data_IF_191972478126
#
_entry.id   IF_191972478126
#
_cell.length_a   1.000
_cell.length_b   1.000
_cell.length_c   1.000
_cell.angle_alpha   90.00
_cell.angle_beta   90.00
_cell.angle_gamma   90.00
#
_symmetry.space_group_name_H-M   'P 1'
#
loop_
_entity.id
_entity.type
_entity.pdbx_description
1 polymer ?
#
# COMPACT_ATOMS: atom_id res chain seq x y z
N UNK A 1 1.80 10.36 -82.16
CA UNK A 1 0.35 9.83 -80.81
C UNK A 1 1.21 9.33 -79.63
N UNK A 2 2.20 8.89 -79.49
CA UNK A 2 2.70 8.32 -78.44
C UNK A 2 2.97 9.08 -77.22
N UNK A 3 3.32 10.44 -77.22
CA UNK A 3 2.73 11.23 -75.71
C UNK A 3 1.88 11.97 -75.15
N UNK A 4 0.47 11.78 -76.16
CA UNK A 4 -0.16 11.90 -75.62
C UNK A 4 -1.17 10.70 -74.82
N UNK A 5 -0.94 9.66 -75.43
CA UNK A 5 -1.50 8.59 -74.24
C UNK A 5 -0.73 8.25 -72.62
N UNK A 6 0.60 8.46 -73.21
CA UNK A 6 1.39 8.37 -71.88
C UNK A 6 0.80 9.63 -71.16
N UNK A 7 0.14 10.37 -71.28
CA UNK A 7 -0.04 11.50 -70.73
C UNK A 7 -1.46 11.88 -69.77
N UNK A 8 -2.61 10.54 -70.70
CA UNK A 8 -3.68 10.41 -70.27
C UNK A 8 -3.48 8.97 -69.44
N UNK A 9 -2.60 7.97 -69.58
CA UNK A 9 -2.33 6.86 -68.94
C UNK A 9 -1.38 7.37 -67.21
N UNK A 10 -1.04 8.60 -67.51
CA UNK A 10 -0.30 8.86 -66.04
C UNK A 10 -1.53 9.61 -65.72
N UNK A 11 -2.22 10.56 -65.74
CA UNK A 11 -3.70 11.47 -65.34
C UNK A 11 -4.51 10.23 -64.95
N UNK A 12 -4.81 9.72 -65.52
CA UNK A 12 -5.51 8.37 -65.10
C UNK A 12 -4.77 7.11 -63.87
N UNK A 13 -3.99 7.02 -63.60
CA UNK A 13 -3.14 6.42 -62.73
C UNK A 13 -3.11 7.50 -61.57
N UNK A 14 -2.74 8.69 -62.02
CA UNK A 14 -2.79 9.47 -60.92
C UNK A 14 -3.80 9.41 -60.05
N UNK A 15 -5.28 9.85 -60.61
CA UNK A 15 -6.53 10.09 -60.50
C UNK A 15 -6.88 8.78 -59.55
N UNK A 16 -6.43 7.11 -59.85
CA UNK A 16 -6.50 6.21 -59.04
C UNK A 16 -5.95 6.22 -57.89
N UNK A 17 -4.27 6.51 -57.78
CA UNK A 17 -3.61 6.34 -56.68
C UNK A 17 -3.80 7.51 -55.51
N UNK A 18 -4.38 8.49 -55.75
CA UNK A 18 -4.74 9.84 -54.84
C UNK A 18 -5.95 9.15 -53.42
N UNK A 19 -7.17 8.61 -54.30
CA UNK A 19 -7.88 7.78 -53.29
C UNK A 19 -7.20 6.39 -52.47
N UNK A 20 -6.40 6.13 -52.92
CA UNK A 20 -5.57 4.81 -52.41
C UNK A 20 -4.66 5.33 -51.53
N UNK A 21 -4.01 6.16 -51.58
CA UNK A 21 -3.07 6.83 -50.90
C UNK A 21 -3.89 7.26 -49.59
N UNK A 22 -4.98 7.98 -49.63
CA UNK A 22 -5.72 8.75 -48.55
C UNK A 22 -6.26 7.59 -48.04
N UNK A 23 -6.67 6.61 -48.85
CA UNK A 23 -7.34 5.34 -47.83
C UNK A 23 -6.19 5.05 -46.75
N UNK A 24 -4.88 4.58 -47.56
CA UNK A 24 -3.84 4.36 -47.01
C UNK A 24 -3.29 4.98 -45.42
N UNK A 25 -3.18 6.29 -46.20
CA UNK A 25 -3.28 7.19 -44.93
C UNK A 25 -4.05 7.45 -43.86
N UNK A 26 -5.46 7.36 -44.21
CA UNK A 26 -6.29 7.10 -43.18
C UNK A 26 -6.41 6.34 -42.19
N UNK A 27 -5.77 4.77 -42.97
CA UNK A 27 -5.65 3.43 -42.10
C UNK A 27 -4.90 3.84 -41.24
N UNK A 28 -3.49 4.41 -41.70
CA UNK A 28 -2.35 4.83 -40.91
C UNK A 28 -2.38 5.52 -39.69
N UNK A 29 -3.03 6.53 -39.64
CA UNK A 29 -3.63 7.20 -39.03
C UNK A 29 -4.27 6.82 -37.70
N UNK A 30 -5.46 6.20 -38.15
CA UNK A 30 -6.15 5.66 -37.20
C UNK A 30 -5.36 4.25 -36.22
N UNK A 31 -4.24 3.76 -36.88
CA UNK A 31 -3.28 3.06 -35.92
C UNK A 31 -2.84 3.38 -35.24
N UNK A 32 -2.10 4.55 -35.52
CA UNK A 32 -1.73 5.24 -34.70
C UNK A 32 -1.85 6.11 -33.45
N UNK A 33 -2.95 6.22 -33.76
CA UNK A 33 -3.84 7.21 -32.83
C UNK A 33 -4.09 5.96 -31.54
N UNK A 34 -4.87 4.44 -32.47
CA UNK A 34 -4.98 3.87 -31.78
C UNK A 34 -3.27 3.16 -30.40
N UNK A 35 -2.60 3.29 -31.35
CA UNK A 35 -1.50 3.05 -30.21
C UNK A 35 -0.69 3.94 -29.38
N UNK A 36 -1.28 5.35 -30.25
CA UNK A 36 -1.25 5.96 -28.57
C UNK A 36 -1.87 6.02 -27.66
N UNK A 37 -2.90 5.68 -27.66
CA UNK A 37 -4.13 5.74 -26.81
C UNK A 37 -3.81 4.95 -25.59
N UNK A 38 -2.97 3.32 -26.65
CA UNK A 38 -2.95 2.08 -25.81
C UNK A 38 -1.63 2.28 -24.98
N UNK A 39 -0.51 2.99 -25.79
CA UNK A 39 0.44 3.38 -24.71
C UNK A 39 0.09 4.35 -23.83
N UNK A 40 -0.85 5.13 -23.45
CA UNK A 40 -1.14 6.32 -22.56
C UNK A 40 -2.09 5.73 -21.92
N UNK A 41 -3.07 4.57 -21.93
CA UNK A 41 -4.12 3.66 -21.35
C UNK A 41 -2.62 2.49 -19.67
N UNK A 42 -1.62 2.18 -20.75
CA UNK A 42 -0.74 1.71 -19.87
C UNK A 42 0.14 2.62 -19.05
N UNK A 43 0.74 3.75 -19.36
CA UNK A 43 0.92 4.55 -18.40
C UNK A 43 -0.20 4.63 -17.14
N UNK A 44 -0.88 4.81 -17.11
CA UNK A 44 -2.28 4.80 -16.30
C UNK A 44 -2.73 3.63 -15.93
N UNK A 45 -2.03 2.27 -16.13
CA UNK A 45 -2.15 1.28 -15.60
C UNK A 45 -1.12 1.38 -14.41
N UNK A 46 0.19 1.81 -14.96
CA UNK A 46 1.44 1.56 -14.16
C UNK A 46 1.52 2.82 -13.10
N UNK A 47 0.54 4.38 -13.55
CA UNK A 47 0.19 4.89 -12.00
C UNK A 47 -0.90 4.20 -11.45
N UNK A 48 -1.78 3.75 -11.31
CA UNK A 48 -2.81 2.82 -10.76
C UNK A 48 -2.03 1.83 -9.96
N UNK A 49 -1.18 1.12 -10.60
CA UNK A 49 -0.48 0.28 -9.32
C UNK A 49 0.56 0.51 -8.60
N UNK A 50 1.04 1.70 -8.83
CA UNK A 50 1.75 2.69 -8.04
C UNK A 50 0.95 3.41 -6.96
N UNK A 51 -0.04 3.89 -7.40
CA UNK A 51 -1.06 4.04 -5.81
C UNK A 51 -1.65 3.22 -5.01
N UNK A 52 -1.71 1.57 -5.73
CA UNK A 52 -2.05 0.39 -5.32
C UNK A 52 -1.11 -0.05 -4.30
N UNK A 53 0.23 0.30 -4.36
CA UNK A 53 1.57 -0.36 -3.61
C UNK A 53 1.60 0.34 -2.53
N UNK A 54 1.16 2.06 -2.48
CA UNK A 54 1.47 3.03 -1.83
C UNK A 54 0.32 2.71 -0.82
N UNK A 55 -1.33 2.75 -0.98
CA UNK A 55 -2.53 1.75 -0.73
C UNK A 55 -1.93 0.41 0.68
N UNK A 56 -1.29 -0.39 -0.44
CA UNK A 56 -0.98 -1.66 0.43
C UNK A 56 0.31 -1.03 1.88
N UNK A 57 1.00 -0.17 1.34
CA UNK A 57 1.93 -0.13 2.49
C UNK A 57 1.58 0.58 3.76
N UNK A 58 0.35 1.62 3.70
CA UNK A 58 -0.83 2.04 3.95
C UNK A 58 -1.48 1.37 5.10
N UNK A 59 -2.24 0.28 4.67
CA UNK A 59 -2.92 -1.25 4.45
C UNK A 59 -1.91 -1.45 6.30
N UNK A 60 -0.62 -1.98 5.52
CA UNK A 60 0.27 -2.41 6.69
C UNK A 60 0.40 -2.06 7.68
N UNK A 61 0.71 -0.62 7.97
CA UNK A 61 0.99 0.11 8.88
C UNK A 61 -0.15 0.33 9.52
N UNK A 62 -1.08 0.78 8.84
CA UNK A 62 -2.45 0.76 10.22
C UNK A 62 -2.91 -1.03 10.83
N UNK A 63 -2.64 -1.90 9.94
CA UNK A 63 -2.51 -3.35 10.80
C UNK A 63 -1.87 -2.77 11.88
N UNK A 64 -0.26 -2.94 11.84
CA UNK A 64 0.46 -2.40 13.02
C UNK A 64 -0.23 -1.69 14.18
N UNK A 65 -0.72 -0.60 13.51
CA UNK A 65 -1.11 0.65 14.67
C UNK A 65 -2.58 -0.35 15.18
N UNK A 66 -2.86 -0.94 14.63
CA UNK A 66 -3.77 -1.64 15.32
C UNK A 66 -3.88 -2.55 16.36
N UNK A 67 -2.99 -3.49 15.99
CA UNK A 67 -2.20 -4.53 16.92
C UNK A 67 -1.31 -4.15 17.84
N UNK A 68 -1.04 -3.12 17.68
CA UNK A 68 0.03 -2.24 18.96
C UNK A 68 -1.15 -1.32 20.00
N UNK A 69 -2.43 -0.71 19.75
CA UNK A 69 -3.65 -0.45 20.39
C UNK A 69 -4.35 -1.48 21.18
N UNK A 70 -4.41 -2.45 20.41
CA UNK A 70 -4.94 -3.79 21.01
C UNK A 70 -3.71 -4.56 21.77
N UNK A 71 -2.47 -4.85 21.72
CA UNK A 71 -1.63 -5.32 22.60
C UNK A 71 -1.43 -4.37 23.90
N UNK A 72 -1.54 -3.20 24.33
CA UNK A 72 -1.41 -1.89 24.74
C UNK A 72 -2.95 -1.99 25.81
N UNK A 73 -3.76 -2.01 25.06
CA UNK A 73 -4.96 -2.49 26.00
C UNK A 73 -4.96 -3.71 26.81
N UNK A 74 -4.65 -4.65 26.41
CA UNK A 74 -4.95 -5.90 27.00
C UNK A 74 -3.55 -5.96 28.24
N UNK A 75 -2.48 -4.92 27.91
CA UNK A 75 -1.16 -5.22 28.93
C UNK A 75 -1.58 -4.69 30.02
N UNK A 76 -2.64 -3.19 29.73
CA UNK A 76 -3.28 -2.34 30.69
C UNK A 76 -4.58 -2.87 31.43
N UNK A 77 -5.11 -3.53 30.88
CA UNK A 77 -6.10 -4.75 31.38
C UNK A 77 -5.29 -5.73 32.49
N UNK A 78 -3.79 -6.34 32.59
CA UNK A 78 -3.06 -7.42 32.78
C UNK A 78 -1.99 -6.53 33.92
N UNK A 79 -1.91 -5.26 34.06
CA UNK A 79 -1.47 -4.10 34.71
C UNK A 79 -2.15 -4.15 36.11
N UNK A 80 -3.91 -4.04 35.37
CA UNK A 80 -4.54 -3.56 36.79
C UNK A 80 -4.97 -4.52 37.79
N UNK A 81 -4.21 -5.28 37.78
CA UNK A 81 -3.73 -6.03 39.71
C UNK A 81 -4.25 -4.98 40.55
N UNK A 82 -5.40 -5.17 41.64
CA UNK A 82 -5.70 -4.50 42.71
C UNK A 82 -5.23 -4.00 43.47
N UNK A 83 -3.59 -3.94 43.55
CA UNK A 83 -2.75 -4.60 45.07
C UNK A 83 -1.80 -3.08 44.91
N UNK A 84 -2.00 -2.63 43.59
CA UNK A 84 -0.37 -1.51 43.82
C UNK A 84 -1.16 0.13 43.80
N UNK A 85 -2.13 0.00 44.24
CA UNK A 85 -2.65 1.94 44.65
C UNK A 85 -1.85 2.44 45.69
N UNK A 86 -0.15 2.44 45.76
CA UNK A 86 -0.08 3.05 46.51
C UNK A 86 0.96 4.53 46.09
N UNK A 87 0.47 5.79 46.47
CA UNK A 87 0.56 6.53 46.03
C UNK A 87 1.74 7.19 46.38
N UNK A 88 3.09 6.57 46.35
CA UNK A 88 4.18 6.69 46.47
C UNK A 88 5.00 7.42 45.67
N UNK A 89 5.79 8.36 45.98
CA UNK A 89 6.95 8.71 45.30
C UNK A 89 7.91 8.21 44.49
N UNK A 90 8.05 8.03 43.88
CA UNK A 90 9.83 7.48 43.05
C UNK A 90 10.66 7.09 43.73
N UNK A 91 10.84 7.96 44.54
CA UNK A 91 12.09 8.35 45.35
C UNK A 91 12.46 7.73 46.62
N UNK A 92 11.18 7.26 47.02
CA UNK A 92 11.86 6.39 48.21
C UNK A 92 10.54 4.90 48.00
N UNK A 93 11.63 3.78 48.29
CA UNK A 93 11.55 2.45 48.13
C UNK A 93 11.32 1.64 49.11
N UNK A 94 10.08 2.23 50.17
CA UNK A 94 9.59 1.70 51.18
C UNK A 94 8.54 2.62 51.44
N UNK A 95 7.33 2.06 51.84
CA UNK A 95 6.41 2.62 52.35
C UNK A 95 6.25 3.17 53.43
N UNK A 96 5.37 4.13 53.80
CA UNK A 96 5.11 4.47 55.03
C UNK A 96 5.13 3.72 56.16
N UNK A 97 4.63 2.07 56.14
CA UNK A 97 4.40 1.43 57.18
C UNK A 97 5.54 0.30 56.73
N UNK A 98 6.59 0.87 56.16
CA UNK A 98 7.79 0.14 56.36
C UNK A 98 7.92 -1.52 55.94
N UNK A 99 7.13 -1.47 54.89
CA UNK A 99 7.17 -2.67 53.39
C UNK A 99 7.69 -2.19 52.42
N UNK A 100 8.88 -2.93 52.10
CA UNK A 100 9.39 -3.03 50.89
C UNK A 100 8.68 -3.30 49.50
N UNK A 101 8.65 -2.47 48.43
CA UNK A 101 7.97 -2.41 47.27
C UNK A 101 8.76 -3.69 46.54
N UNK A 102 8.30 -4.59 46.16
CA UNK A 102 8.48 -5.43 45.23
C UNK A 102 8.97 -4.91 44.28
N UNK A 103 10.39 -4.77 43.81
CA UNK A 103 10.82 -4.11 42.95
C UNK A 103 11.38 -5.25 41.79
N UNK A 104 11.22 -5.62 40.46
CA UNK A 104 11.76 -5.92 39.44
C UNK A 104 12.82 -6.88 39.44
N UNK A 105 13.70 -6.79 40.70
CA UNK A 105 14.72 -7.13 40.80
C UNK A 105 14.79 -8.84 42.06
N UNK A 106 14.00 -8.32 43.12
CA UNK A 106 12.86 -9.02 43.76
C UNK A 106 12.42 -10.04 43.67
N UNK A 107 12.01 -10.20 42.17
CA UNK A 107 11.42 -11.50 41.54
C UNK A 107 12.49 -12.21 40.79
N UNK A 108 13.67 -11.77 40.51
CA UNK A 108 14.78 -12.29 39.92
C UNK A 108 15.53 -13.38 40.40
N UNK A 109 15.36 -14.26 39.87
CA UNK A 109 16.11 -15.48 40.36
C UNK A 109 17.32 -15.75 39.61
N UNK A 110 18.65 -15.17 40.35
CA UNK A 110 19.92 -14.86 40.43
C UNK A 110 20.40 -16.66 39.99
N UNK A 111 19.97 -17.53 41.08
CA UNK A 111 20.88 -18.72 41.10
C UNK A 111 20.46 -19.74 39.81
N UNK A 112 19.08 -19.66 39.58
CA UNK A 112 18.18 -19.99 37.90
C UNK A 112 18.96 -19.32 36.94
N UNK A 113 19.46 -18.20 36.57
CA UNK A 113 19.74 -17.62 35.64
C UNK A 113 21.72 -17.68 35.59
N UNK A 114 22.01 -17.73 36.66
CA UNK A 114 23.61 -18.66 36.70
C UNK A 114 23.75 -20.46 36.46
N UNK A 115 22.68 -20.73 36.80
CA UNK A 115 22.24 -22.24 36.06
C UNK A 115 22.15 -22.26 34.46
N UNK A 116 20.98 -21.27 33.74
CA UNK A 116 21.12 -21.18 32.96
C UNK A 116 22.80 -20.63 32.16
N UNK A 117 23.41 -19.79 32.61
CA UNK A 117 24.55 -19.26 31.75
C UNK A 117 25.40 -20.39 31.64
N UNK A 118 25.72 -21.22 33.06
CA UNK A 118 26.38 -22.59 33.42
C UNK A 118 26.24 -23.31 32.15
N UNK A 119 24.88 -23.91 31.71
CA UNK A 119 24.49 -24.87 30.46
C UNK A 119 24.76 -23.88 29.69
N UNK A 120 24.58 -22.93 29.37
CA UNK A 120 24.74 -22.40 27.72
C UNK A 120 25.99 -22.37 26.99
N UNK A 121 27.21 -21.72 28.84
CA UNK A 121 28.67 -22.19 28.21
C UNK A 121 28.86 -23.18 27.92
N UNK A 122 28.59 -25.09 28.88
CA UNK A 122 28.59 -25.66 28.42
C UNK A 122 28.10 -26.70 27.13
N UNK A 123 27.32 -25.74 26.12
CA UNK A 123 27.00 -25.94 25.22
C UNK A 123 25.34 -26.87 25.07
N UNK A 124 25.18 -27.11 26.60
CA UNK A 124 23.78 -27.76 26.94
C UNK A 124 22.58 -27.10 26.25
N UNK A 125 21.71 -27.50 24.76
CA UNK A 125 20.70 -26.61 24.53
C UNK A 125 19.28 -26.59 25.02
N UNK A 126 19.51 -25.74 26.01
CA UNK A 126 18.34 -25.51 26.76
C UNK A 126 17.02 -24.65 25.64
N UNK A 127 16.01 -25.65 25.50
CA UNK A 127 14.84 -24.86 24.69
C UNK A 127 14.45 -23.41 25.28
N UNK A 128 15.25 -22.51 25.30
CA UNK A 128 14.70 -21.17 25.39
C UNK A 128 13.54 -20.94 24.92
N UNK A 129 11.98 -20.30 26.05
CA UNK A 129 11.25 -19.69 25.64
C UNK A 129 11.81 -18.38 24.70
N UNK A 130 11.78 -18.26 23.43
CA UNK A 130 12.24 -17.28 22.49
C UNK A 130 11.20 -16.16 23.07
N UNK A 131 12.01 -15.72 24.01
CA UNK A 131 11.86 -14.04 23.77
C UNK A 131 12.59 -13.00 22.74
N UNK A 132 11.96 -13.40 21.46
CA UNK A 132 12.97 -12.48 20.53
C UNK A 132 11.70 -11.09 20.83
N UNK A 133 12.45 -10.01 21.80
CA UNK A 133 12.35 -9.26 22.25
C UNK A 133 12.45 -8.22 20.97
N UNK A 134 11.35 -8.61 20.00
CA UNK A 134 11.10 -7.69 18.72
C UNK A 134 10.92 -6.37 19.27
N UNK A 135 11.99 -5.83 19.01
CA UNK A 135 12.31 -4.16 19.42
C UNK A 135 10.68 -3.65 19.34
N UNK A 136 10.33 -2.73 20.77
CA UNK A 136 8.88 -2.22 20.77
C UNK A 136 8.35 -1.09 19.88
N UNK A 137 8.20 -1.81 18.73
CA UNK A 137 7.96 -0.78 17.37
C UNK A 137 6.90 0.24 17.55
N UNK A 138 7.24 1.29 18.23
CA UNK A 138 6.36 2.32 18.46
C UNK A 138 5.47 3.05 16.91
N UNK A 139 4.32 2.64 16.93
CA UNK A 139 3.60 2.79 15.56
C UNK A 139 4.24 4.39 15.17
N UNK A 140 5.36 4.34 13.25
CA UNK A 140 5.37 5.34 13.23
C UNK A 140 4.38 6.30 12.75
N UNK A 141 3.13 5.71 12.70
CA UNK A 141 2.29 6.69 12.13
C UNK A 141 0.93 7.22 13.29
N UNK A 142 0.10 8.60 13.25
CA UNK A 142 -0.44 8.23 14.15
C UNK A 142 -2.37 7.87 13.64
N UNK A 143 -3.49 7.73 14.09
CA UNK A 143 -4.61 7.78 13.20
C UNK A 143 -4.64 8.50 12.60
N UNK A 144 -4.76 9.94 12.90
CA UNK A 144 -5.15 11.07 11.84
C UNK A 144 -4.50 11.28 10.85
N UNK A 145 -3.49 10.93 11.11
CA UNK A 145 -2.29 11.14 9.52
C UNK A 145 -2.36 9.75 8.87
N UNK A 146 -2.93 8.43 8.94
CA UNK A 146 -3.08 7.57 8.42
C UNK A 146 -4.65 7.68 7.68
N UNK A 147 -5.50 8.44 8.51
CA UNK A 147 -6.55 8.75 7.70
C UNK A 147 -6.46 9.88 6.53
N UNK A 148 -5.48 10.93 6.75
CA UNK A 148 -5.21 11.83 5.93
C UNK A 148 -4.65 11.37 4.61
N UNK A 149 -3.96 9.84 4.75
CA UNK A 149 -2.98 9.51 3.86
C UNK A 149 -4.43 8.86 3.37
N UNK A 150 -5.17 7.98 3.29
CA UNK A 150 -5.90 7.30 2.81
C UNK A 150 -6.73 7.92 2.00
N UNK A 151 -7.48 9.52 2.56
CA UNK A 151 -7.97 10.29 1.50
C UNK A 151 -7.42 11.05 0.39
N UNK A 152 -5.95 11.11 0.81
CA UNK A 152 -5.28 11.51 -0.09
C UNK A 152 -4.82 10.31 -1.51
N UNK A 153 -4.48 9.56 -0.91
CA UNK A 153 -4.23 8.08 -2.33
C UNK A 153 -6.41 7.72 -2.68
N UNK A 154 -7.52 8.30 -2.12
CA UNK A 154 -8.75 8.10 -2.71
C UNK A 154 -8.57 9.19 -3.86
N UNK A 155 -8.32 10.17 -3.66
CA UNK A 155 -8.26 11.48 -4.65
C UNK A 155 -7.37 10.72 -5.81
N UNK A 156 -5.62 10.48 -5.30
CA UNK A 156 -5.30 9.76 -6.57
C UNK A 156 -6.24 8.98 -7.18
N UNK A 157 -6.70 8.48 -7.34
CA UNK A 157 -7.49 7.21 -7.68
C UNK A 157 -8.75 7.79 -8.61
N UNK A 158 -9.19 8.44 -7.97
CA UNK A 158 -10.34 9.31 -8.41
C UNK A 158 -9.63 10.40 -9.67
N UNK A 159 -8.33 11.10 -9.29
CA UNK A 159 -7.68 11.54 -10.61
C UNK A 159 -7.35 10.20 -11.79
N UNK A 160 -7.01 9.35 -11.10
CA UNK A 160 -6.73 8.36 -12.08
C UNK A 160 -7.96 8.06 -13.42
N UNK A 161 -9.11 7.72 -12.41
CA UNK A 161 -10.56 7.77 -13.65
C UNK A 161 -10.90 8.79 -14.57
N UNK A 162 -10.93 10.31 -13.77
CA UNK A 162 -10.86 11.03 -14.33
C UNK A 162 -9.97 11.21 -15.54
N UNK A 163 -8.68 11.07 -15.50
CA UNK A 163 -7.91 10.94 -16.89
C UNK A 163 -8.14 9.56 -17.44
N UNK A 164 -8.99 8.73 -17.09
CA UNK A 164 -8.87 7.66 -18.26
C UNK A 164 -10.09 7.77 -19.00
N UNK A 165 -11.18 9.02 -18.98
CA UNK A 165 -12.47 9.69 -19.26
C UNK A 165 -12.06 10.21 -20.68
N UNK A 166 -10.96 11.15 -20.49
CA UNK A 166 -10.84 11.38 -21.55
C UNK A 166 -9.80 11.18 -22.30
N UNK A 167 -8.92 9.93 -22.18
CA UNK A 167 -8.81 8.99 -23.37
C UNK A 167 -10.03 8.83 -24.03
N UNK A 168 -9.67 8.88 -25.53
CA UNK A 168 -10.39 7.91 -26.66
C UNK A 168 -9.97 7.32 -27.72
N UNK A 169 -10.66 6.31 -28.20
CA UNK A 169 -10.25 5.22 -29.40
C UNK A 169 -11.20 4.36 -29.33
N UNK A 170 -10.69 3.27 -29.95
CA UNK A 170 -11.37 2.05 -30.60
C UNK A 170 -12.25 1.23 -29.81
N UNK A 171 -12.93 0.17 -29.89
CA UNK A 171 -13.41 -0.94 -28.90
C UNK A 171 -12.67 -1.49 -27.82
N UNK A 172 -11.15 -1.49 -28.36
CA UNK A 172 -10.42 -2.50 -28.08
C UNK A 172 -9.86 -1.60 -26.45
N UNK A 173 -9.36 -0.21 -27.18
CA UNK A 173 -9.36 0.75 -26.21
C UNK A 173 -10.40 1.20 -25.13
N UNK A 174 -11.38 0.94 -25.31
CA UNK A 174 -12.61 1.11 -24.38
C UNK A 174 -12.48 -0.19 -23.55
N UNK A 175 -12.60 -1.37 -24.15
CA UNK A 175 -12.19 -2.38 -23.01
C UNK A 175 -10.88 -2.50 -21.95
N UNK A 176 -10.36 -2.03 -22.72
CA UNK A 176 -9.13 -2.19 -21.30
C UNK A 176 -9.52 -0.80 -20.66
N UNK A 177 -9.89 0.60 -21.26
CA UNK A 177 -10.09 1.58 -20.08
C UNK A 177 -11.24 1.07 -18.66
N UNK A 178 -12.42 -0.24 -19.69
CA UNK A 178 -13.15 -0.49 -18.43
C UNK A 178 -12.42 -1.43 -17.83
N UNK A 179 -11.53 -2.18 -18.01
CA UNK A 179 -10.84 -3.25 -17.15
C UNK A 179 -9.92 -2.47 -16.14
N UNK A 180 -9.47 -1.49 -16.59
CA UNK A 180 -8.75 -0.29 -15.33
C UNK A 180 -9.89 0.35 -14.48
N UNK A 181 -10.55 1.35 -14.83
CA UNK A 181 -11.82 1.43 -14.59
C UNK A 181 -12.65 0.39 -13.02
N UNK A 182 -12.85 -0.70 -13.40
CA UNK A 182 -13.30 -1.54 -13.06
C UNK A 182 -12.79 -1.97 -11.66
N UNK A 183 -11.28 -2.06 -12.45
CA UNK A 183 -10.30 -2.47 -10.88
C UNK A 183 -9.84 -1.29 -10.00
N UNK A 184 -9.91 -0.32 -10.84
CA UNK A 184 -10.04 1.06 -9.41
C UNK A 184 -11.33 0.85 -8.61
N UNK A 185 -12.32 0.67 -9.49
CA UNK A 185 -13.53 1.12 -8.48
C UNK A 185 -13.75 -0.37 -7.30
N UNK A 186 -13.80 -1.55 -7.86
CA UNK A 186 -14.22 -2.35 -7.14
C UNK A 186 -13.26 -3.11 -6.08
N UNK A 187 -11.86 -3.05 -6.74
CA UNK A 187 -10.92 -3.61 -6.00
C UNK A 187 -10.39 -2.33 -4.73
N UNK A 188 -10.05 -1.12 -5.41
CA UNK A 188 -8.68 -0.28 -4.51
C UNK A 188 -9.64 0.71 -3.74
N UNK A 189 -11.21 1.33 -4.24
CA UNK A 189 -11.88 2.26 -3.65
C UNK A 189 -12.53 1.08 -2.37
N UNK A 190 -12.75 -0.33 -2.67
CA UNK A 190 -13.14 -1.10 -1.74
C UNK A 190 -12.07 -0.97 -0.58
N UNK A 191 -11.17 -1.12 -1.05
CA UNK A 191 -9.45 -1.79 -0.18
C UNK A 191 -9.89 -0.12 0.79
N UNK A 192 -9.90 0.72 0.10
CA UNK A 192 -9.82 2.61 0.70
C UNK A 192 -10.84 2.44 1.81
N UNK A 193 -12.14 2.03 1.68
CA UNK A 193 -13.27 2.05 2.33
C UNK A 193 -13.15 1.52 3.71
N UNK A 194 -12.74 -0.26 3.33
CA UNK A 194 -12.45 -1.14 4.52
C UNK A 194 -11.25 -0.51 5.48
N UNK A 195 -10.28 0.22 5.16
CA UNK A 195 -9.17 1.04 5.93
C UNK A 195 -9.56 2.36 6.14
N UNK A 196 -10.36 3.26 6.26
CA UNK A 196 -10.91 4.21 6.61
C UNK A 196 -12.27 3.31 7.52
N UNK A 197 -12.90 2.68 7.54
CA UNK A 197 -13.72 2.16 8.32
C UNK A 197 -12.71 1.74 9.49
N UNK A 198 -11.55 0.74 9.50
CA UNK A 198 -10.90 0.40 10.53
C UNK A 198 -10.32 1.61 11.59
N UNK A 199 -10.21 2.81 10.72
CA UNK A 199 -9.57 3.63 11.55
C UNK A 199 -10.33 5.07 12.39
N UNK A 200 -11.87 4.87 11.56
CA UNK A 200 -12.66 6.13 11.99
C UNK A 200 -13.70 5.13 13.45
#
# INVERSE_FOLDING_TARGET
>A
MSNRVWQLAATTAALAAVPLAYWQYQRYSKLNERRESIKLLRKVELVATEVSVRLMHLENQVKELIEYETKKEACEIEEENPAANSTLNSYYHFDSQGSKLKTKWDSYDVDAELERLEKEERGEEVVAPAATKSARKVPQITRLKALATSQGIEHEFEAVLSFLDDIRGDDEVKRLRKAIANKVTKEYFARIDTLQSMLA
#
